data_IF_188853371032
#
_entry.id   IF_188853371032
#
_cell.length_a   1.000
_cell.length_b   1.000
_cell.length_c   1.000
_cell.angle_alpha   90.00
_cell.angle_beta   90.00
_cell.angle_gamma   90.00
#
_symmetry.space_group_name_H-M   'P 1'
#
loop_
_entity.id
_entity.type
_entity.pdbx_description
1 polymer ?
#
# COMPACT_ATOMS: atom_id res chain seq x y z
N UNK A 1 -23.13 21.11 -17.33
CA UNK A 1 -21.77 20.42 -16.40
C UNK A 1 -22.05 20.35 -15.15
N UNK A 2 -21.22 19.13 -14.63
CA UNK A 2 -21.21 18.30 -13.09
C UNK A 2 -19.99 18.83 -13.03
N UNK A 3 -19.72 19.67 -11.65
CA UNK A 3 -18.71 19.96 -11.14
C UNK A 3 -17.78 18.76 -10.37
N UNK A 4 -16.80 17.98 -10.09
CA UNK A 4 -16.03 17.46 -8.62
C UNK A 4 -15.30 18.00 -8.09
N UNK A 5 -15.40 18.03 -6.41
CA UNK A 5 -13.75 18.84 -5.81
C UNK A 5 -13.00 17.07 -5.30
N UNK A 6 -11.96 17.62 -5.21
CA UNK A 6 -10.97 16.61 -5.63
C UNK A 6 -9.94 17.47 -4.20
N UNK A 7 -9.34 16.70 -3.46
CA UNK A 7 -8.36 17.51 -2.11
C UNK A 7 -6.93 17.00 -2.79
N UNK A 8 -6.53 16.01 -3.71
CA UNK A 8 -5.19 15.72 -4.33
C UNK A 8 -4.82 16.35 -5.39
N UNK A 9 -4.01 17.45 -5.57
CA UNK A 9 -3.80 18.37 -7.07
C UNK A 9 -3.22 17.44 -8.15
N UNK A 10 -4.00 17.30 -9.64
CA UNK A 10 -3.48 16.54 -9.92
C UNK A 10 -2.75 17.68 -11.37
N UNK A 11 -1.20 17.68 -11.59
CA UNK A 11 -0.50 18.72 -12.52
C UNK A 11 -1.35 19.17 -13.32
N UNK A 12 -1.45 17.72 -14.46
CA UNK A 12 -1.59 18.11 -15.84
C UNK A 12 -3.36 17.92 -16.25
N UNK A 13 -3.82 18.45 -15.38
CA UNK A 13 -5.74 18.37 -15.40
C UNK A 13 -5.95 19.77 -15.37
N UNK A 14 -6.80 20.30 -16.30
CA UNK A 14 -7.87 21.72 -16.22
C UNK A 14 -8.66 21.56 -14.82
N UNK A 15 -8.26 22.31 -14.43
CA UNK A 15 -9.12 22.73 -12.58
C UNK A 15 -9.12 24.28 -12.26
N UNK A 16 -10.60 24.48 -11.79
CA UNK A 16 -11.01 25.38 -11.46
C UNK A 16 -10.78 25.58 -9.85
N UNK A 17 -9.89 26.79 -9.33
CA UNK A 17 -9.56 26.69 -7.87
C UNK A 17 -10.05 27.51 -7.13
N UNK A 18 -10.90 27.09 -6.03
CA UNK A 18 -11.81 27.45 -4.91
C UNK A 18 -11.36 27.86 -3.96
N UNK A 19 -10.82 28.65 -3.20
CA UNK A 19 -9.88 28.73 -2.31
C UNK A 19 -8.84 27.51 -1.74
N UNK A 20 -8.78 26.90 -0.99
CA UNK A 20 -8.13 26.04 -0.88
C UNK A 20 -8.54 24.35 -2.00
N UNK A 21 -9.55 24.46 -2.47
CA UNK A 21 -10.39 23.22 -2.68
C UNK A 21 -9.71 23.48 -4.38
N UNK A 22 -9.64 22.41 -5.18
CA UNK A 22 -9.75 22.32 -6.67
C UNK A 22 -10.78 21.53 -7.39
N UNK A 23 -11.54 21.78 -8.20
CA UNK A 23 -12.65 21.55 -9.01
C UNK A 23 -12.52 20.91 -10.15
N UNK A 24 -12.40 20.01 -10.26
CA UNK A 24 -11.85 19.30 -11.81
C UNK A 24 -13.47 19.25 -12.84
N UNK A 25 -13.79 19.04 -14.08
CA UNK A 25 -15.08 18.81 -14.40
C UNK A 25 -14.91 17.07 -14.65
N UNK A 26 -16.36 16.25 -14.58
CA UNK A 26 -16.83 14.99 -14.12
C UNK A 26 -16.02 14.29 -15.29
N UNK A 27 -16.02 14.95 -16.50
CA UNK A 27 -15.22 14.14 -17.22
C UNK A 27 -13.88 13.72 -16.96
N UNK A 28 -12.91 14.55 -16.66
CA UNK A 28 -11.40 14.12 -16.05
C UNK A 28 -12.29 12.82 -14.89
N UNK A 29 -12.96 12.30 -14.03
CA UNK A 29 -12.91 12.35 -13.34
C UNK A 29 -12.44 10.86 -13.02
N UNK A 30 -12.87 9.54 -14.20
CA UNK A 30 -11.85 8.45 -14.35
C UNK A 30 -10.61 8.64 -14.30
N UNK A 31 -9.89 9.45 -14.85
CA UNK A 31 -8.64 9.83 -15.35
C UNK A 31 -7.95 10.44 -14.08
N UNK A 32 -8.59 10.98 -13.20
CA UNK A 32 -7.75 11.93 -11.71
C UNK A 32 -8.02 10.50 -10.75
N UNK A 33 -9.08 9.60 -10.52
CA UNK A 33 -9.22 8.09 -9.99
C UNK A 33 -7.88 7.47 -10.27
N UNK A 34 -7.95 7.04 -11.41
CA UNK A 34 -6.60 6.34 -11.73
C UNK A 34 -5.48 7.02 -11.76
N UNK A 35 -5.21 7.93 -11.95
CA UNK A 35 -3.69 8.62 -11.11
C UNK A 35 -3.69 9.00 -9.71
N UNK A 36 -4.75 8.87 -9.10
CA UNK A 36 -5.00 9.12 -7.40
C UNK A 36 -4.44 7.54 -6.94
N UNK A 37 -4.93 6.71 -7.38
CA UNK A 37 -5.03 5.33 -7.30
C UNK A 37 -3.09 5.09 -7.98
N UNK A 38 -3.01 5.22 -8.93
CA UNK A 38 -1.54 4.98 -9.06
C UNK A 38 -0.72 5.65 -7.87
N UNK A 39 -0.98 6.54 -7.77
CA UNK A 39 0.23 7.39 -7.28
C UNK A 39 -0.12 7.19 -5.14
N UNK A 40 -1.45 6.27 -4.99
CA UNK A 40 -1.02 6.57 -3.58
C UNK A 40 -0.33 5.70 -2.95
N UNK A 41 0.33 6.44 -2.01
CA UNK A 41 1.15 5.07 -0.99
C UNK A 41 -0.03 3.94 -0.64
N UNK A 42 -1.14 4.27 -0.72
CA UNK A 42 -1.85 2.90 -0.10
C UNK A 42 -2.21 1.31 -0.92
N UNK A 43 -1.76 2.03 -2.43
CA UNK A 43 -0.93 1.03 -3.03
C UNK A 43 -0.01 0.01 -2.81
N UNK A 44 0.45 0.45 -1.78
CA UNK A 44 1.49 -0.66 -0.89
C UNK A 44 1.02 -2.17 -1.70
N UNK A 45 2.01 -2.55 -2.90
CA UNK A 45 2.01 -3.36 -3.60
C UNK A 45 0.17 -3.65 -4.23
N UNK A 46 -0.28 -2.79 -5.37
CA UNK A 46 -1.43 -3.31 -5.53
C UNK A 46 -1.48 -4.61 -6.78
N UNK A 47 -0.26 -4.48 -6.97
CA UNK A 47 0.05 -5.88 -8.23
C UNK A 47 0.30 -7.01 -7.40
N UNK A 48 0.55 -7.15 -5.89
CA UNK A 48 0.58 -8.36 -5.22
C UNK A 48 -0.86 -9.20 -4.97
N UNK A 49 -0.96 -9.77 -5.48
CA UNK A 49 -2.60 -11.02 -4.71
C UNK A 49 -2.24 -11.37 -3.63
N UNK A 50 -3.67 -11.35 -2.79
CA UNK A 50 -3.53 -11.65 -1.54
C UNK A 50 -2.80 -12.90 -1.16
N UNK A 51 -2.88 -13.65 -2.07
CA UNK A 51 -1.95 -14.84 -1.61
C UNK A 51 -0.08 -14.38 -1.13
N UNK A 52 -0.01 -13.30 -2.59
CA UNK A 52 1.72 -13.69 -2.61
C UNK A 52 1.81 -12.45 -1.39
N UNK A 53 0.78 -11.59 -1.06
CA UNK A 53 0.82 -11.11 0.17
C UNK A 53 0.92 -11.65 1.39
N UNK A 54 0.54 -13.26 1.08
CA UNK A 54 0.41 -13.64 2.42
C UNK A 54 1.71 -14.62 2.87
N UNK A 55 2.28 -15.69 1.72
CA UNK A 55 3.55 -15.90 1.41
C UNK A 55 4.67 -14.92 1.75
N UNK A 56 4.87 -13.91 1.53
CA UNK A 56 5.64 -13.10 1.79
C UNK A 56 6.15 -12.96 3.19
N UNK A 57 4.76 -12.95 4.05
CA UNK A 57 4.55 -12.65 5.62
C UNK A 57 4.74 -14.21 6.71
N UNK A 58 4.51 -15.25 5.68
CA UNK A 58 4.79 -16.68 6.14
C UNK A 58 6.58 -16.62 5.88
N UNK A 59 7.01 -16.38 4.80
CA UNK A 59 8.07 -16.17 4.57
C UNK A 59 9.30 -15.58 5.46
N UNK A 60 9.04 -14.08 5.97
CA UNK A 60 9.35 -12.96 6.89
C UNK A 60 9.23 -14.10 8.81
N UNK A 61 8.07 -14.81 8.66
CA UNK A 61 8.03 -15.28 9.99
C UNK A 61 8.93 -16.53 10.20
N UNK A 62 9.09 -17.28 9.44
CA UNK A 62 10.01 -18.75 8.96
C UNK A 62 11.39 -17.94 8.83
N UNK A 63 12.27 -16.91 8.16
CA UNK A 63 13.16 -16.55 8.38
C UNK A 63 13.53 -15.93 9.88
N UNK A 64 12.74 -15.35 10.46
CA UNK A 64 13.01 -15.05 12.01
C UNK A 64 12.92 -16.03 12.86
N UNK A 65 12.34 -17.05 12.63
CA UNK A 65 12.37 -18.23 13.70
C UNK A 65 13.52 -18.88 13.14
N UNK A 66 14.54 -19.45 12.30
CA UNK A 66 15.72 -19.33 12.36
C UNK A 66 16.90 -18.71 12.80
N UNK A 67 16.46 -17.96 14.00
CA UNK A 67 17.55 -17.45 14.74
C UNK A 67 18.28 -16.03 14.74
N UNK A 68 19.34 -16.24 13.27
CA UNK A 68 20.27 -16.02 13.39
C UNK A 68 19.79 -14.27 12.51
N UNK A 69 18.99 -14.27 11.61
CA UNK A 69 18.67 -13.02 10.69
C UNK A 69 18.24 -11.82 11.00
N UNK A 70 19.08 -10.75 10.63
CA UNK A 70 18.35 -9.37 11.33
C UNK A 70 17.27 -8.99 10.32
N UNK A 71 16.99 -7.71 11.09
CA UNK A 71 15.50 -7.63 10.35
C UNK A 71 15.94 -7.02 8.55
N UNK A 72 16.92 -6.16 8.68
CA UNK A 72 17.45 -5.76 7.28
C UNK A 72 17.69 -6.99 6.39
N UNK A 73 18.21 -8.23 6.94
CA UNK A 73 18.96 -9.48 5.74
C UNK A 73 16.94 -9.78 5.36
N UNK A 74 15.97 -9.69 6.50
CA UNK A 74 15.02 -10.62 5.94
C UNK A 74 14.17 -9.66 5.07
N UNK A 75 13.90 -8.48 5.22
CA UNK A 75 13.54 -7.12 4.38
C UNK A 75 14.01 -7.62 2.80
N UNK A 76 15.39 -7.26 2.91
CA UNK A 76 16.09 -8.36 1.45
C UNK A 76 15.70 -9.21 0.88
N UNK A 77 15.61 -10.69 1.79
CA UNK A 77 15.49 -11.84 1.14
C UNK A 77 13.77 -12.02 0.97
N UNK A 78 12.54 -11.10 1.54
CA UNK A 78 11.24 -11.15 1.15
C UNK A 78 10.48 -9.99 0.61
N UNK A 79 11.86 -9.17 -0.08
CA UNK A 79 11.17 -7.84 -0.80
C UNK A 79 10.26 -6.85 -0.14
N UNK A 80 10.48 -6.57 1.17
CA UNK A 80 10.22 -5.48 2.17
C UNK A 80 10.66 -4.59 2.21
N UNK A 81 10.57 -3.13 1.77
CA UNK A 81 11.53 -2.20 1.62
C UNK A 81 11.86 -1.69 2.79
N UNK A 82 11.42 -1.79 4.01
CA UNK A 82 11.51 -1.48 5.40
C UNK A 82 12.21 -2.10 6.45
N UNK A 83 12.57 -2.80 7.56
CA UNK A 83 12.61 -3.56 8.38
C UNK A 83 11.47 -3.29 9.48
N UNK A 84 10.67 -2.01 9.56
CA UNK A 84 9.68 -2.32 9.85
C UNK A 84 8.46 -2.39 9.50
N UNK A 85 8.48 -2.51 7.89
CA UNK A 85 7.33 -3.14 7.08
C UNK A 85 7.80 -5.05 7.51
N UNK A 86 8.31 -5.55 7.83
CA UNK A 86 9.44 -7.01 8.16
C UNK A 86 8.89 -6.71 9.51
N UNK A 87 8.63 -6.20 10.35
CA UNK A 87 8.13 -6.36 11.58
C UNK A 87 7.13 -6.41 11.95
N UNK A 88 5.69 -5.76 10.93
CA UNK A 88 4.17 -5.47 10.62
C UNK A 88 3.75 -7.11 10.32
N UNK A 89 4.43 -7.01 9.15
CA UNK A 89 4.32 -8.72 8.24
C UNK A 89 4.46 -9.95 9.51
N UNK A 90 5.38 -9.65 10.23
CA UNK A 90 5.99 -10.99 11.43
C UNK A 90 4.44 -10.87 11.93
N UNK A 91 4.45 -9.62 12.71
CA UNK A 91 3.01 -9.89 13.76
C UNK A 91 1.53 -9.80 13.21
N UNK A 92 1.63 -9.61 12.09
CA UNK A 92 0.24 -9.96 11.29
C UNK A 92 0.21 -11.42 11.01
N UNK A 93 1.33 -12.13 10.36
CA UNK A 93 1.06 -13.75 10.39
C UNK A 93 0.79 -13.88 11.71
N UNK A 94 1.72 -13.83 12.98
CA UNK A 94 1.42 -14.48 14.50
C UNK A 94 -0.01 -14.28 15.11
N UNK A 95 -0.71 -13.27 14.82
CA UNK A 95 -1.79 -12.59 15.02
C UNK A 95 -2.90 -13.44 14.22
N UNK A 96 -2.69 -14.05 13.27
CA UNK A 96 -3.41 -14.47 12.49
C UNK A 96 -3.45 -16.39 12.33
N UNK A 97 -2.04 -16.56 13.01
CA UNK A 97 -2.01 -18.13 13.82
C UNK A 97 -2.80 -18.21 14.97
N UNK A 98 -2.98 -17.37 15.75
CA UNK A 98 -3.45 -17.06 17.06
C UNK A 98 -4.70 -17.46 16.57
N UNK A 99 -5.35 -16.85 15.58
CA UNK A 99 -6.92 -16.90 15.59
C UNK A 99 -7.68 -17.99 14.98
N UNK A 100 -6.56 -19.11 14.22
CA UNK A 100 -6.81 -20.12 13.13
C UNK A 100 -6.36 -21.39 14.43
N UNK A 101 -5.48 -21.29 15.55
CA UNK A 101 -5.43 -22.29 16.34
C UNK A 101 -6.42 -21.41 17.69
N UNK A 102 -7.41 -21.55 18.30
CA UNK A 102 -7.62 -21.18 19.74
C UNK A 102 -6.93 -22.09 20.56
#
# INVERSE_FOLDING_TARGET
>A
MSLQTVRKYIRDLPAITVGRTRIYDAAYLQEITARILLNSRAQGKAGASKHEVRERRQRALELRAHGNLRYADIARLTGYKTESGVWRAINAERRQQLRVHP
#
